data_IF_367577065399
#
_entry.id   IF_367577065399
#
_cell.length_a   1.000
_cell.length_b   1.000
_cell.length_c   1.000
_cell.angle_alpha   90.00
_cell.angle_beta   90.00
_cell.angle_gamma   90.00
#
_symmetry.space_group_name_H-M   'P 1'
#
loop_
_entity.id
_entity.type
_entity.pdbx_description
1 polymer ?
#
# COMPACT_ATOMS: atom_id res chain seq x y z
N UNK A 1 17.61 -10.84 -16.56
CA UNK A 1 16.84 -10.67 -17.76
C UNK A 1 15.78 -10.38 -17.46
N UNK A 2 15.27 -9.09 -18.59
CA UNK A 2 13.80 -8.65 -18.71
C UNK A 2 13.42 -9.56 -19.52
N UNK A 3 12.27 -10.50 -19.41
CA UNK A 3 11.65 -11.33 -19.92
C UNK A 3 11.10 -10.61 -21.00
N UNK A 4 11.17 -10.80 -22.42
CA UNK A 4 10.40 -10.70 -23.49
C UNK A 4 8.81 -10.66 -23.66
N UNK A 5 8.48 -11.14 -22.34
CA UNK A 5 6.87 -10.64 -22.41
C UNK A 5 6.36 -9.56 -21.74
N UNK A 6 6.89 -8.31 -22.03
CA UNK A 6 6.65 -7.06 -21.08
C UNK A 6 5.31 -5.95 -22.34
N UNK A 7 5.55 -6.58 -24.06
CA UNK A 7 5.04 -6.05 -24.60
C UNK A 7 3.20 -5.42 -24.81
N UNK A 8 2.87 -6.33 -24.47
CA UNK A 8 1.53 -6.25 -24.52
C UNK A 8 0.75 -6.09 -23.31
N UNK A 9 1.09 -5.70 -22.00
CA UNK A 9 0.23 -6.16 -20.90
C UNK A 9 0.28 -4.23 -20.84
N UNK A 10 -0.94 -3.97 -20.36
CA UNK A 10 -1.22 -2.21 -19.80
C UNK A 10 -0.50 -2.47 -18.71
N UNK A 11 -0.09 -1.36 -18.37
CA UNK A 11 0.46 0.00 -16.89
C UNK A 11 1.90 -1.16 -16.66
N UNK A 12 2.25 -1.92 -18.05
CA UNK A 12 4.04 -2.14 -17.32
C UNK A 12 5.05 -1.32 -18.26
N UNK A 13 4.81 -0.13 -18.58
CA UNK A 13 5.61 1.29 -18.82
C UNK A 13 5.71 1.86 -17.62
N UNK A 14 6.68 2.89 -17.62
CA UNK A 14 6.74 4.10 -16.69
C UNK A 14 5.62 4.76 -17.14
N UNK A 15 5.60 4.98 -18.47
CA UNK A 15 5.02 6.42 -19.06
C UNK A 15 3.22 6.13 -18.72
N UNK A 16 3.20 4.80 -19.11
CA UNK A 16 1.73 4.42 -18.62
C UNK A 16 0.89 4.76 -16.88
N UNK A 17 1.64 3.99 -16.62
CA UNK A 17 1.76 4.32 -14.56
C UNK A 17 2.09 5.34 -14.28
N UNK A 18 2.57 6.37 -14.87
CA UNK A 18 2.18 7.87 -14.56
C UNK A 18 1.16 8.60 -15.17
N UNK A 19 1.20 8.46 -16.21
CA UNK A 19 -0.35 8.58 -16.91
C UNK A 19 -1.74 8.95 -16.02
N UNK A 20 -1.63 7.30 -15.42
CA UNK A 20 -2.73 6.95 -14.86
C UNK A 20 -3.06 8.01 -13.56
N UNK A 21 -1.63 9.06 -13.37
CA UNK A 21 -2.30 9.53 -11.95
C UNK A 21 -2.88 10.80 -12.72
N UNK A 22 -2.68 11.26 -13.70
CA UNK A 22 -4.04 12.69 -14.16
C UNK A 22 -5.42 12.44 -13.89
N UNK A 23 -5.96 11.10 -14.33
CA UNK A 23 -7.23 10.81 -14.21
C UNK A 23 -7.81 10.84 -13.14
N UNK A 24 -6.63 9.64 -12.23
CA UNK A 24 -7.01 9.19 -10.47
C UNK A 24 -6.97 11.09 -9.80
N UNK A 25 -6.43 11.57 -10.01
CA UNK A 25 -6.31 13.20 -9.48
C UNK A 25 -7.28 14.27 -10.12
N UNK A 26 -7.56 14.38 -11.07
CA UNK A 26 -9.07 14.36 -11.51
C UNK A 26 -10.42 14.32 -10.59
N UNK A 27 -10.65 12.68 -10.63
CA UNK A 27 -11.52 11.95 -10.54
C UNK A 27 -11.68 12.15 -8.66
N UNK A 28 -10.61 12.22 -8.01
CA UNK A 28 -10.72 12.32 -6.76
C UNK A 28 -11.10 14.12 -6.50
N UNK A 29 -10.37 14.73 -7.17
CA UNK A 29 -10.55 16.23 -7.11
C UNK A 29 -12.06 16.77 -7.49
N UNK A 30 -12.81 15.60 -8.52
CA UNK A 30 -14.08 15.95 -9.22
C UNK A 30 -15.34 15.41 -6.94
N UNK A 31 -14.65 14.62 -6.88
CA UNK A 31 -15.61 13.83 -6.31
C UNK A 31 -15.53 14.46 -4.78
N UNK A 32 -14.34 14.93 -4.65
CA UNK A 32 -14.73 15.62 -3.47
C UNK A 32 -14.79 17.20 -3.27
N UNK A 33 -14.89 18.21 -4.59
CA UNK A 33 -15.64 19.16 -5.17
C UNK A 33 -17.76 18.68 -4.94
N UNK A 34 -17.90 17.28 -5.22
CA UNK A 34 -18.84 16.78 -5.19
C UNK A 34 -19.55 16.69 -3.79
N UNK A 35 -18.81 16.23 -2.91
CA UNK A 35 -19.56 15.86 -1.48
C UNK A 35 -19.00 16.97 -0.64
N UNK A 36 -18.30 18.05 -1.02
CA UNK A 36 -18.21 19.31 -0.10
C UNK A 36 -19.36 20.10 -0.79
N UNK A 37 -20.48 19.77 -1.49
CA UNK A 37 -21.24 20.95 -2.13
C UNK A 37 -22.73 20.05 -1.90
N UNK A 38 -22.41 18.35 -1.93
CA UNK A 38 -24.18 17.99 -2.07
C UNK A 38 -24.10 16.85 -0.24
N UNK A 39 -23.08 16.86 0.25
CA UNK A 39 -22.62 15.85 1.35
C UNK A 39 -22.49 14.44 0.64
N UNK A 40 -21.96 13.36 1.66
CA UNK A 40 -21.55 12.22 1.60
C UNK A 40 -22.33 11.18 1.41
N UNK A 41 -22.17 10.14 0.48
CA UNK A 41 -22.98 9.53 -0.43
C UNK A 41 -23.71 8.59 1.35
N UNK A 42 -24.52 8.12 0.96
CA UNK A 42 -25.43 7.33 2.17
C UNK A 42 -24.78 5.80 2.17
N UNK A 43 -24.45 5.18 1.19
CA UNK A 43 -23.98 3.79 0.75
C UNK A 43 -22.49 3.96 0.57
N UNK A 44 -21.79 5.06 0.89
CA UNK A 44 -20.43 5.19 0.79
C UNK A 44 -19.59 4.45 1.34
N UNK A 45 -19.84 4.04 2.87
CA UNK A 45 -19.64 3.73 3.89
C UNK A 45 -19.76 2.02 3.92
N UNK A 46 -20.66 1.36 3.87
CA UNK A 46 -20.81 -0.03 3.91
C UNK A 46 -20.39 -0.55 2.94
N UNK A 47 -20.32 -0.16 1.31
CA UNK A 47 -19.81 -0.26 0.16
C UNK A 47 -18.37 -0.46 0.73
N UNK A 48 -17.40 0.57 1.10
CA UNK A 48 -16.18 0.59 1.70
C UNK A 48 -16.05 0.02 2.38
N UNK A 49 -16.51 -0.37 3.54
CA UNK A 49 -16.05 -1.42 4.11
C UNK A 49 -16.53 -2.97 3.76
N UNK A 50 -17.00 -3.27 2.88
CA UNK A 50 -17.11 -4.76 2.05
C UNK A 50 -15.91 -4.79 1.09
N UNK A 51 -16.02 -3.72 0.42
CA UNK A 51 -14.94 -4.02 -0.46
C UNK A 51 -13.59 -4.12 0.56
N UNK A 52 -13.30 -3.72 1.84
CA UNK A 52 -12.20 -3.97 2.74
C UNK A 52 -12.14 -5.32 3.10
N UNK A 53 -13.59 -5.94 3.54
CA UNK A 53 -13.68 -7.17 3.72
C UNK A 53 -13.10 -8.20 2.58
N UNK A 54 -13.45 -7.88 1.46
CA UNK A 54 -13.35 -8.94 0.17
C UNK A 54 -11.63 -8.42 0.15
N UNK A 55 -10.86 -7.53 0.36
CA UNK A 55 -9.88 -6.93 -0.61
C UNK A 55 -8.65 -7.73 0.66
N UNK A 56 -9.25 -7.86 1.98
CA UNK A 56 -8.49 -8.53 3.20
C UNK A 56 -8.14 -9.91 2.63
N UNK A 57 -9.37 -10.74 2.28
CA UNK A 57 -9.17 -12.03 1.80
C UNK A 57 -7.84 -12.20 0.94
N UNK A 58 -8.21 -11.39 -0.36
CA UNK A 58 -7.64 -11.29 -1.61
C UNK A 58 -6.49 -10.96 -0.98
N UNK A 59 -5.83 -9.69 -0.35
CA UNK A 59 -4.72 -9.70 0.37
C UNK A 59 -3.93 -10.98 0.79
N UNK A 60 -4.69 -11.77 1.49
CA UNK A 60 -4.07 -13.22 2.29
C UNK A 60 -3.66 -14.28 1.53
N UNK A 61 -5.07 -14.60 0.11
CA UNK A 61 -4.93 -15.09 -0.72
C UNK A 61 -3.11 -14.61 -1.91
N UNK A 62 -2.75 -13.36 -1.90
CA UNK A 62 -1.60 -12.76 -2.61
C UNK A 62 -0.59 -13.49 -2.20
N UNK A 63 -0.49 -13.20 -0.46
CA UNK A 63 0.31 -13.34 0.14
C UNK A 63 0.89 -14.74 -0.03
N UNK A 64 0.18 -15.81 -0.15
CA UNK A 64 0.13 -17.39 0.08
C UNK A 64 0.55 -17.11 -1.37
N UNK A 65 0.05 -16.92 -3.00
CA UNK A 65 0.59 -17.04 -3.77
C UNK A 65 2.22 -17.07 -3.74
N UNK A 66 2.38 -15.45 -2.94
CA UNK A 66 4.10 -14.73 -3.04
C UNK A 66 4.82 -15.91 -2.04
N UNK A 67 4.11 -16.53 -0.97
CA UNK A 67 5.22 -17.13 -0.98
C UNK A 67 5.39 -18.55 -1.05
N UNK A 68 4.49 -19.25 -1.75
CA UNK A 68 4.70 -20.12 -2.54
C UNK A 68 5.54 -20.04 -4.17
N UNK A 69 5.79 -19.20 -4.67
CA UNK A 69 6.36 -18.54 -5.93
C UNK A 69 7.91 -18.40 -5.46
N UNK A 70 8.26 -18.45 -3.95
CA UNK A 70 9.69 -18.28 -3.56
C UNK A 70 10.31 -19.86 -3.76
N UNK A 71 11.63 -20.17 -3.67
CA UNK A 71 12.16 -21.23 -4.03
C UNK A 71 12.82 -21.57 -2.14
N UNK A 72 12.21 -20.90 -1.38
CA UNK A 72 12.04 -21.35 -0.44
C UNK A 72 10.92 -22.20 0.44
N UNK A 73 10.05 -21.59 -0.26
CA UNK A 73 8.52 -22.11 0.02
C UNK A 73 7.44 -22.35 -1.03
N UNK A 74 8.15 -24.27 -1.53
CA UNK A 74 7.13 -24.13 -2.55
C UNK A 74 6.19 -24.71 -1.85
N UNK A 75 5.42 -24.76 -1.90
CA UNK A 75 3.73 -25.44 -1.18
C UNK A 75 3.36 -26.76 -1.93
N UNK A 76 3.16 -25.76 -3.29
CA UNK A 76 2.28 -26.65 -4.37
C UNK A 76 2.28 -26.22 -5.95
N UNK A 77 2.66 -27.19 -6.65
CA UNK A 77 2.54 -26.73 -8.09
C UNK A 77 1.56 -26.37 -9.05
N UNK A 78 1.72 -24.82 -9.19
CA UNK A 78 0.29 -24.28 -9.86
C UNK A 78 0.67 -23.73 -10.97
N UNK A 79 0.54 -25.20 -12.30
CA UNK A 79 0.75 -24.68 -13.60
C UNK A 79 0.75 -23.67 -14.42
N UNK A 80 -0.01 -22.87 -14.38
CA UNK A 80 -0.46 -21.61 -14.78
C UNK A 80 -0.40 -20.31 -14.43
N UNK A 81 0.75 -20.73 -12.61
CA UNK A 81 0.97 -19.21 -11.82
C UNK A 81 2.73 -18.90 -12.41
N UNK A 82 2.89 -17.99 -12.88
CA UNK A 82 3.79 -17.68 -13.16
C UNK A 82 4.54 -16.26 -12.53
N UNK A 83 5.92 -16.55 -12.05
CA UNK A 83 6.43 -15.66 -11.13
C UNK A 83 5.79 -14.21 -11.88
N UNK A 84 6.40 -13.89 -13.41
CA UNK A 84 5.71 -12.89 -14.09
C UNK A 84 4.54 -12.18 -13.93
N UNK A 85 3.44 -13.11 -14.19
CA UNK A 85 2.25 -13.19 -13.84
C UNK A 85 1.43 -12.72 -12.39
N UNK A 86 2.38 -13.21 -11.21
CA UNK A 86 2.19 -12.86 -10.20
C UNK A 86 2.50 -11.47 -9.46
N UNK A 87 3.96 -10.97 -9.96
CA UNK A 87 4.48 -9.72 -10.11
C UNK A 87 3.82 -8.65 -10.48
N UNK A 88 2.86 -9.01 -11.56
CA UNK A 88 1.82 -7.97 -12.21
C UNK A 88 0.53 -8.42 -12.06
N UNK A 89 -0.02 -9.01 -11.13
CA UNK A 89 -1.38 -9.33 -10.48
C UNK A 89 -0.98 -8.20 -9.20
N UNK A 90 0.43 -8.86 -8.65
CA UNK A 90 0.52 -7.72 -7.42
C UNK A 90 0.67 -6.56 -7.96
N UNK A 91 1.15 -5.80 -8.83
CA UNK A 91 1.06 -4.33 -9.39
C UNK A 91 -0.07 -3.77 -9.48
N UNK A 92 -0.86 -4.48 -10.33
CA UNK A 92 -2.37 -3.98 -10.67
C UNK A 92 -3.50 -3.90 -9.17
N UNK A 93 -2.74 -4.30 -8.00
CA UNK A 93 -3.64 -4.21 -6.92
C UNK A 93 -3.22 -2.83 -6.68
N UNK A 94 -2.46 -2.21 -6.67
CA UNK A 94 -2.28 -0.62 -6.80
C UNK A 94 -2.99 0.36 -7.42
N UNK A 95 -3.28 -0.33 -8.12
CA UNK A 95 -4.46 0.88 -8.99
C UNK A 95 -6.16 0.49 -8.99
N UNK A 96 -5.73 -0.84 -8.53
CA UNK A 96 -7.02 -1.20 -7.78
C UNK A 96 -7.12 -0.35 -6.05
N UNK A 97 -6.45 -0.26 -5.63
CA UNK A 97 -5.94 0.59 -4.09
C UNK A 97 -6.70 1.96 -4.29
N UNK A 98 -7.15 2.95 -5.34
CA UNK A 98 -7.28 3.89 -5.84
C UNK A 98 -8.70 3.74 -5.07
N UNK A 99 -9.49 3.14 -4.85
CA UNK A 99 -10.93 3.00 -4.70
C UNK A 99 -10.85 3.36 -3.23
N UNK A 100 -10.06 3.13 -2.85
CA UNK A 100 -9.75 3.69 -1.32
C UNK A 100 -10.00 5.05 -0.77
N UNK A 101 -8.90 5.72 -1.70
CA UNK A 101 -9.33 7.04 -2.04
C UNK A 101 -11.11 7.54 -2.49
N UNK A 102 -11.51 7.00 -2.91
CA UNK A 102 -12.51 7.34 -3.68
C UNK A 102 -13.80 7.21 -2.29
N UNK A 103 -13.68 5.57 -1.78
CA UNK A 103 -14.45 5.09 -0.88
C UNK A 103 -13.97 6.05 0.41
N UNK A 104 -13.17 6.86 0.73
CA UNK A 104 -13.01 7.91 2.20
C UNK A 104 -13.62 8.73 1.50
N UNK A 105 -13.16 9.38 0.55
CA UNK A 105 -13.77 10.61 0.10
C UNK A 105 -15.46 10.49 -0.33
N UNK A 106 -15.80 9.95 -1.15
CA UNK A 106 -17.70 9.70 -0.84
C UNK A 106 -18.14 9.33 0.64
N UNK A 107 -17.66 9.02 1.47
CA UNK A 107 -18.05 8.97 2.75
C UNK A 107 -17.78 10.20 4.12
N UNK A 108 -17.13 11.24 2.87
CA UNK A 108 -16.76 12.40 3.49
C UNK A 108 -15.92 12.51 4.36
N UNK A 109 -15.03 11.44 4.51
CA UNK A 109 -13.66 11.32 5.16
C UNK A 109 -12.60 11.97 4.74
N UNK A 110 -11.96 13.01 5.07
CA UNK A 110 -10.62 13.73 4.64
C UNK A 110 -9.28 12.81 4.76
N UNK A 111 -8.90 12.70 3.42
CA UNK A 111 -7.89 11.73 2.92
C UNK A 111 -6.48 12.51 3.52
N UNK A 112 -5.74 11.89 4.41
CA UNK A 112 -4.40 12.47 4.95
C UNK A 112 -2.90 12.56 4.50
N UNK A 113 -2.22 13.06 4.27
CA UNK A 113 -1.11 13.19 3.42
C UNK A 113 -0.58 12.23 3.17
N UNK A 114 -0.45 11.15 4.22
CA UNK A 114 0.66 9.73 3.98
C UNK A 114 -0.40 9.04 2.74
N UNK A 115 -1.89 8.36 2.84
CA UNK A 115 -2.99 7.88 2.34
C UNK A 115 -2.83 8.97 0.59
N UNK A 116 -2.47 9.48 1.00
CA UNK A 116 -2.62 10.60 -0.49
C UNK A 116 -0.92 10.76 -1.35
N UNK A 117 -0.02 10.74 -0.56
CA UNK A 117 0.85 10.05 -1.42
C UNK A 117 1.41 8.71 -1.33
N UNK A 118 0.58 7.66 -0.32
CA UNK A 118 1.17 6.57 -0.79
C UNK A 118 0.14 6.35 -2.07
N UNK A 119 -0.91 6.56 -2.26
CA UNK A 119 -1.70 5.93 -3.52
C UNK A 119 -0.70 6.32 -4.65
N UNK A 120 -0.55 7.63 -4.56
CA UNK A 120 -0.31 8.21 -6.22
C UNK A 120 1.10 7.63 -6.56
N UNK A 121 2.29 6.91 -5.65
CA UNK A 121 3.23 7.03 -5.69
C UNK A 121 3.93 5.41 -6.02
N UNK A 122 2.62 4.61 -4.96
CA UNK A 122 2.51 3.11 -4.92
C UNK A 122 2.89 2.58 -6.44
N UNK A 123 2.14 3.05 -7.33
CA UNK A 123 2.00 2.22 -8.35
C UNK A 123 3.19 2.35 -9.14
N UNK A 124 4.10 3.57 -9.41
CA UNK A 124 5.34 4.15 -9.33
C UNK A 124 6.28 3.15 -8.91
N UNK A 125 6.34 2.78 -7.50
CA UNK A 125 6.94 2.26 -6.18
C UNK A 125 6.84 0.26 -7.12
N UNK A 126 6.02 -0.36 -7.34
CA UNK A 126 5.61 -1.59 -7.72
C UNK A 126 6.47 -1.61 -9.32
N UNK A 127 5.99 -0.37 -10.07
CA UNK A 127 6.99 -0.61 -11.39
C UNK A 127 8.46 -0.79 -11.01
N UNK A 128 8.95 0.16 -10.54
CA UNK A 128 10.09 0.17 -10.15
C UNK A 128 10.37 -1.17 -9.03
N UNK A 129 10.00 -1.26 -8.48
CA UNK A 129 10.30 -2.53 -7.24
C UNK A 129 10.06 -4.51 -7.77
N UNK A 130 8.95 -4.23 -8.49
CA UNK A 130 8.19 -5.66 -8.44
C UNK A 130 8.41 -6.04 -9.83
N UNK A 131 7.76 -4.55 -10.87
CA UNK A 131 7.93 -5.54 -12.57
C UNK A 131 9.76 -5.77 -12.66
N UNK A 132 10.27 -4.88 -11.99
CA UNK A 132 12.14 -4.51 -12.37
C UNK A 132 12.57 -4.57 -11.42
N UNK A 133 12.75 -5.67 -10.64
CA UNK A 133 13.40 -6.03 -9.31
C UNK A 133 13.48 -7.95 -9.50
N UNK A 134 14.42 -8.72 -9.35
CA UNK A 134 15.13 -9.87 -9.22
C UNK A 134 13.94 -10.65 -8.08
N UNK A 135 14.30 -9.69 -7.00
CA UNK A 135 13.95 -10.22 -5.33
C UNK A 135 12.78 -9.68 -4.82
N UNK A 136 11.49 -9.20 -5.73
CA UNK A 136 10.77 -8.57 -5.60
C UNK A 136 9.44 -9.09 -3.99
N UNK A 137 9.81 -10.51 -4.46
CA UNK A 137 8.75 -11.33 -3.24
C UNK A 137 8.60 -10.68 -1.91
N UNK A 138 10.12 -10.41 -1.02
CA UNK A 138 9.81 -10.00 0.14
C UNK A 138 9.17 -8.94 -0.29
N UNK A 139 9.19 -7.60 -0.66
CA UNK A 139 8.18 -6.59 -1.03
C UNK A 139 6.91 -6.62 -0.76
N UNK A 140 7.22 -7.64 -1.67
CA UNK A 140 5.30 -7.64 -1.89
C UNK A 140 4.41 -8.78 -1.01
N UNK A 141 5.09 -9.66 -0.30
CA UNK A 141 4.80 -10.89 0.36
C UNK A 141 4.35 -9.83 2.08
N UNK A 142 5.54 -9.21 2.68
CA UNK A 142 5.43 -8.70 3.75
C UNK A 142 4.13 -7.26 3.59
N UNK A 143 3.93 -6.55 2.08
CA UNK A 143 2.80 -5.43 1.93
C UNK A 143 1.31 -6.25 1.86
N UNK A 144 1.37 -7.35 1.83
CA UNK A 144 -0.48 -8.31 1.41
C UNK A 144 -0.28 -8.79 2.61
N UNK A 145 0.65 -9.04 3.63
CA UNK A 145 0.55 -9.32 4.91
C UNK A 145 -0.17 -8.23 5.98
N UNK A 146 0.68 -7.20 5.35
CA UNK A 146 0.05 -5.73 6.31
C UNK A 146 -1.13 -5.32 5.49
N UNK A 147 -1.56 -5.38 4.42
CA UNK A 147 -2.62 -5.11 4.04
C UNK A 147 -3.73 -6.27 4.34
N UNK A 148 -3.73 -7.56 4.26
CA UNK A 148 -4.59 -8.39 5.22
C UNK A 148 -4.92 -7.45 6.35
N UNK A 149 -4.09 -7.46 7.19
CA UNK A 149 -4.74 -7.49 8.68
C UNK A 149 -4.77 -5.71 8.63
N UNK A 150 -4.45 -4.78 7.76
CA UNK A 150 -5.20 -3.15 7.95
C UNK A 150 -6.61 -3.62 7.31
N UNK A 151 -6.66 -3.74 6.19
CA UNK A 151 -8.38 -4.07 5.73
C UNK A 151 -9.23 -4.78 6.36
N UNK A 152 -8.89 -6.27 6.80
CA UNK A 152 -9.41 -6.44 7.99
C UNK A 152 -9.89 -6.09 8.75
N UNK A 153 -9.42 -4.53 9.71
CA UNK A 153 -9.30 -4.00 10.82
C UNK A 153 -10.56 -2.72 9.89
N UNK A 154 -10.13 -2.32 9.00
CA UNK A 154 -10.92 -1.32 8.04
C UNK A 154 -12.67 -1.90 7.86
N UNK A 155 -12.35 -3.18 7.62
CA UNK A 155 -13.59 -3.78 7.47
C UNK A 155 -14.47 -4.54 8.64
N UNK A 156 -13.49 -3.88 9.79
CA UNK A 156 -14.48 -3.95 10.72
C UNK A 156 -13.80 -4.97 12.21
N UNK A 157 -12.66 -6.17 12.10
CA UNK A 157 -12.47 -6.56 12.89
C UNK A 157 -11.45 -5.86 13.85
N UNK A 158 -11.74 -5.25 14.71
CA UNK A 158 -11.34 -4.26 15.73
C UNK A 158 -9.90 -5.19 16.49
N UNK A 159 -10.09 -6.33 16.25
CA UNK A 159 -8.83 -7.09 17.52
C UNK A 159 -7.97 -6.96 16.91
N UNK A 160 -7.16 -6.84 15.50
CA UNK A 160 -6.50 -6.54 14.68
C UNK A 160 -5.42 -5.19 14.89
N UNK A 161 -6.34 -4.38 15.80
CA UNK A 161 -5.43 -2.88 15.58
C UNK A 161 -4.09 -3.14 16.27
N UNK A 162 -3.63 -3.69 17.37
CA UNK A 162 -2.11 -4.13 17.97
C UNK A 162 -1.26 -4.59 17.20
N UNK A 163 -1.67 -5.13 15.77
CA UNK A 163 -0.90 -5.38 14.91
C UNK A 163 -0.18 -4.51 13.97
N UNK A 164 -1.43 -4.22 13.62
CA UNK A 164 -1.49 -3.18 12.54
C UNK A 164 0.24 -2.02 12.13
N UNK A 165 0.46 -1.87 13.98
CA UNK A 165 1.67 -0.71 13.46
C UNK A 165 3.18 -1.73 13.41
N UNK A 166 2.76 -2.72 14.25
CA UNK A 166 4.29 -3.80 13.78
C UNK A 166 4.33 -4.37 11.96
N UNK A 167 3.42 -4.61 11.54
CA UNK A 167 3.24 -4.92 10.25
C UNK A 167 3.33 -4.40 9.19
N UNK A 168 2.72 -2.30 9.83
CA UNK A 168 3.60 -1.29 9.24
C UNK A 168 4.65 -1.73 9.20
N UNK A 169 5.60 -0.53 10.32
CA UNK A 169 6.70 -0.88 10.26
C UNK A 169 7.77 -1.98 9.39
N UNK A 170 6.88 -3.66 9.70
CA UNK A 170 8.02 -4.40 9.02
C UNK A 170 8.08 -4.67 7.80
N UNK A 171 7.07 -4.06 6.71
CA UNK A 171 7.11 -3.98 5.87
C UNK A 171 8.17 -2.87 4.96
N UNK A 172 8.28 -1.23 5.56
CA UNK A 172 9.08 -0.39 5.48
C UNK A 172 10.27 -0.75 5.71
N UNK A 173 10.54 -1.39 7.00
CA UNK A 173 11.92 -1.44 7.33
C UNK A 173 12.64 -2.57 6.59
N UNK A 174 11.57 -3.69 6.13
CA UNK A 174 12.13 -4.80 5.08
C UNK A 174 12.40 -4.30 3.47
N UNK A 175 11.06 -3.46 3.28
CA UNK A 175 11.91 -3.18 1.86
C UNK A 175 12.89 -2.21 1.86
N UNK A 176 12.93 -1.08 2.70
CA UNK A 176 14.18 -0.57 2.88
C UNK A 176 15.34 -1.06 2.94
N UNK A 177 15.39 -1.92 3.39
CA UNK A 177 16.81 -2.77 3.94
C UNK A 177 17.20 -3.48 2.91
N UNK A 178 15.99 -4.28 2.33
CA UNK A 178 16.43 -5.05 1.11
C UNK A 178 16.81 -4.21 0.24
N UNK A 179 16.79 -3.06 -0.15
CA UNK A 179 17.48 -2.07 -1.14
C UNK A 179 18.45 -1.80 -0.88
N UNK A 180 18.95 -2.03 0.24
CA UNK A 180 19.91 -1.06 0.88
C UNK A 180 20.89 -1.84 1.05
N UNK A 181 20.51 -3.08 1.28
CA UNK A 181 21.44 -4.74 1.66
C UNK A 181 22.23 -4.43 -0.58
N UNK A 182 21.21 -4.83 -1.29
CA UNK A 182 21.29 -4.66 -2.91
C UNK A 182 22.39 -3.73 -3.47
N UNK A 183 22.13 -2.39 -2.82
CA UNK A 183 23.10 -1.44 -3.55
C UNK A 183 24.40 -1.52 -2.93
N UNK A 184 25.07 -1.83 -1.42
CA UNK A 184 25.91 -2.04 -0.49
C UNK A 184 26.57 -3.48 -1.43
N UNK A 185 26.08 -4.53 -1.57
CA UNK A 185 26.67 -5.73 -2.27
C UNK A 185 26.66 -5.76 -4.19
N UNK A 186 26.11 -4.80 -5.02
CA UNK A 186 26.04 -4.70 -6.12
C UNK A 186 27.04 -3.53 -6.67
N UNK A 187 26.83 -2.26 -5.63
CA UNK A 187 27.30 -0.85 -5.95
C UNK A 187 26.67 -0.43 -7.09
N UNK A 188 26.84 0.83 -7.43
CA UNK A 188 26.20 2.04 -8.07
C UNK A 188 25.73 1.75 -9.51
N UNK A 189 26.59 1.05 -10.14
CA UNK A 189 26.63 0.42 -11.76
C UNK A 189 25.82 -1.15 -12.22
N UNK A 190 24.99 -1.41 -11.22
CA UNK A 190 24.03 -2.58 -10.99
C UNK A 190 22.97 -2.68 -11.75
N UNK A 191 22.60 -3.19 -12.56
CA UNK A 191 21.15 -3.15 -13.39
C UNK A 191 20.11 -2.61 -12.25
N UNK A 192 19.94 -2.67 -11.79
CA UNK A 192 18.63 -2.43 -10.77
C UNK A 192 19.08 -0.90 -9.81
N UNK A 193 20.21 -0.65 -9.56
CA UNK A 193 20.60 -0.11 -9.04
C UNK A 193 19.80 1.58 -8.62
N UNK A 194 19.56 1.88 -10.05
CA UNK A 194 18.92 3.32 -9.75
C UNK A 194 17.40 2.86 -9.47
N UNK A 195 16.63 1.98 -10.00
CA UNK A 195 14.98 1.69 -9.50
C UNK A 195 15.07 1.12 -7.88
N UNK A 196 16.30 1.07 -7.12
CA UNK A 196 16.28 0.49 -5.50
C UNK A 196 16.69 1.88 -4.93
N UNK A 197 17.33 3.20 -5.68
CA UNK A 197 17.78 4.27 -5.41
C UNK A 197 16.26 5.15 -5.06
N UNK A 198 15.71 4.84 -5.99
CA UNK A 198 14.49 5.86 -6.03
C UNK A 198 13.15 4.95 -5.23
N UNK A 199 13.28 3.37 -5.29
CA UNK A 199 12.64 2.82 -4.06
C UNK A 199 12.84 3.62 -3.10
N UNK A 200 14.20 3.41 -2.10
CA UNK A 200 14.68 3.70 -0.75
C UNK A 200 14.04 5.46 -0.40
N UNK A 201 14.11 6.40 -1.51
CA UNK A 201 13.33 7.41 -1.48
C UNK A 201 11.99 7.78 -0.72
N UNK A 202 11.08 6.64 -1.74
CA UNK A 202 9.58 6.82 -1.58
C UNK A 202 9.37 5.80 -0.25
N UNK A 203 10.03 4.75 -0.21
CA UNK A 203 9.91 3.99 1.06
C UNK A 203 10.14 4.86 2.63
N UNK A 204 11.13 5.58 2.18
CA UNK A 204 11.42 6.57 3.39
C UNK A 204 10.75 7.53 3.58
N UNK A 205 10.12 8.17 2.39
CA UNK A 205 8.88 9.34 2.49
C UNK A 205 7.94 8.64 3.62
N UNK A 206 6.93 7.07 2.97
CA UNK A 206 6.20 6.80 3.59
C UNK A 206 6.40 6.82 4.96
N UNK A 207 7.65 5.71 5.45
CA UNK A 207 8.03 6.09 6.59
C UNK A 207 8.20 7.13 7.71
N UNK A 208 8.49 8.25 7.06
CA UNK A 208 8.45 9.44 7.96
C UNK A 208 6.59 9.94 8.15
N UNK A 209 6.18 9.92 6.84
CA UNK A 209 4.47 10.08 6.84
C UNK A 209 4.00 9.05 7.91
N UNK A 210 3.98 8.34 7.95
CA UNK A 210 3.53 6.98 9.05
C UNK A 210 4.17 7.38 10.24
N UNK A 211 5.37 7.99 10.58
CA UNK A 211 5.82 8.19 11.65
C UNK A 211 5.18 9.50 12.39
N UNK A 212 4.58 10.48 11.58
CA UNK A 212 4.16 11.59 11.70
C UNK A 212 2.66 11.37 12.17
N UNK A 213 1.96 10.62 11.39
CA UNK A 213 0.79 10.04 11.82
C UNK A 213 1.24 9.47 13.02
N UNK A 214 1.19 8.50 13.25
CA UNK A 214 1.53 7.64 14.99
C UNK A 214 1.94 8.68 16.08
N UNK A 215 2.81 9.44 15.31
CA UNK A 215 2.72 10.68 16.70
C UNK A 215 1.67 11.50 16.69
N UNK A 216 1.18 12.13 16.07
CA UNK A 216 -0.31 12.78 16.02
C UNK A 216 -1.48 11.89 16.60
N UNK A 217 -1.75 11.03 16.55
CA UNK A 217 -2.62 10.40 16.81
C UNK A 217 -2.39 9.64 18.40
N UNK A 218 -1.27 9.86 18.72
CA UNK A 218 -0.56 9.51 20.09
C UNK A 218 -0.37 10.61 21.22
N UNK A 219 -0.19 11.67 20.30
CA UNK A 219 -0.48 13.10 21.18
C UNK A 219 -2.06 14.23 21.04
N UNK A 220 -3.03 13.74 20.47
CA UNK A 220 -4.51 13.25 20.59
C UNK A 220 -5.22 12.34 21.96
N UNK A 221 -4.57 11.18 21.60
CA UNK A 221 -4.85 10.37 22.62
C UNK A 221 -3.92 11.32 24.32
N UNK A 222 -3.59 11.59 24.28
CA UNK A 222 -2.51 12.26 25.77
C UNK A 222 -3.20 13.26 26.34
N UNK A 223 -3.93 14.38 25.31
CA UNK A 223 -4.76 15.39 25.26
C UNK A 223 -6.02 15.17 25.77
N UNK A 224 -6.22 13.79 25.15
CA UNK A 224 -8.04 13.46 25.93
C UNK A 224 -7.95 13.24 27.02
N UNK A 225 -7.33 12.47 27.53
CA UNK A 225 -6.68 11.65 28.62
C UNK A 225 -6.54 13.08 30.30
N UNK A 226 -5.72 13.79 29.39
CA UNK A 226 -5.16 14.86 30.36
C UNK A 226 -6.54 16.12 30.49
N UNK A 227 -7.56 16.04 29.48
CA UNK A 227 -8.99 16.73 29.87
C UNK A 227 -9.98 15.96 30.59
N UNK A 228 -9.94 14.76 30.40
CA UNK A 228 -10.92 13.87 31.24
C UNK A 228 -10.34 14.15 32.75
N UNK A 229 -9.42 13.75 32.89
CA UNK A 229 -8.57 14.20 34.51
C UNK A 229 -9.02 15.17 35.19
N UNK A 230 -8.70 16.56 34.13
CA UNK A 230 -9.24 17.61 34.26
C UNK A 230 -10.59 17.82 35.02
N UNK A 231 -11.51 16.92 33.76
CA UNK A 231 -12.85 17.24 34.25
C UNK A 231 -13.23 16.51 35.28
N UNK A 232 -12.75 15.41 35.74
CA UNK A 232 -13.15 14.67 36.94
C UNK A 232 -12.44 15.25 38.33
N UNK A 233 -11.58 16.51 38.42
CA UNK A 233 -11.71 17.13 39.27
C UNK A 233 -12.02 18.35 39.46
N UNK A 234 -13.27 18.55 38.83
CA UNK A 234 -13.95 19.98 38.62
C UNK A 234 -15.34 19.74 39.15
N UNK A 235 -15.33 18.04 39.25
CA UNK A 235 -17.18 17.84 39.69
C UNK A 235 -16.85 17.41 41.47
#
# INVERSE_FOLDING_TARGET
MASEDDSGRPLTSLQSVILTTGPFIFLWSTLRGYVARNGPFSLARPLTRLNNQVYALFSLALACLVLNDTETFHFVDLEHVTTSGLAYLYHLTKFYEYVDVFGLVASGIPVNEHMAFHHITTPVLTYLRVLHASDWHLLACLNCLHHFWMYAYFGGVRAFRPVLRVTGWAQLVGGIGLDVYYLVTHGKGAPEARNRALSIMILTRYAMLYYEEIKTAMGNAQKGKEAEKKGKKAN
#
